data_IF_899057889615
#
_entry.id   IF_899057889615
#
_cell.length_a   1.000
_cell.length_b   1.000
_cell.length_c   1.000
_cell.angle_alpha   90.00
_cell.angle_beta   90.00
_cell.angle_gamma   90.00
#
_symmetry.space_group_name_H-M   'P 1'
#
loop_
_entity.id
_entity.type
_entity.pdbx_description
1 polymer ?
#
# COMPACT_ATOMS: atom_id res chain seq x y z
N UNK A 1 2.17 -26.15 -3.44
CA UNK A 1 0.98 -25.15 -2.89
C UNK A 1 2.19 -24.38 -1.96
N UNK A 2 2.68 -22.87 -2.27
CA UNK A 2 3.59 -22.31 -1.09
C UNK A 2 2.66 -21.98 0.22
N UNK A 3 2.84 -22.83 1.27
CA UNK A 3 2.16 -23.04 2.80
C UNK A 3 2.48 -21.52 2.79
N UNK A 4 2.18 -20.50 2.43
CA UNK A 4 2.91 -19.17 3.00
C UNK A 4 1.39 -18.71 2.98
N UNK A 5 1.09 -18.48 4.31
CA UNK A 5 -0.12 -17.56 4.58
C UNK A 5 -0.53 -16.42 3.38
N UNK A 6 -1.71 -16.64 3.38
CA UNK A 6 -1.92 -15.18 2.68
C UNK A 6 -1.89 -13.98 3.33
N UNK A 7 -1.61 -12.99 2.41
CA UNK A 7 -0.93 -11.70 3.10
C UNK A 7 -2.14 -10.84 3.76
N UNK A 8 -2.10 -10.24 4.65
CA UNK A 8 -3.31 -9.44 5.48
C UNK A 8 -3.34 -7.92 4.29
N UNK A 9 -4.47 -7.08 4.56
CA UNK A 9 -3.98 -5.68 4.28
C UNK A 9 -2.81 -4.97 4.79
N UNK A 10 -2.85 -5.34 6.19
CA UNK A 10 -1.37 -4.35 6.77
C UNK A 10 0.50 -4.73 6.36
N UNK A 11 0.16 -6.25 6.22
CA UNK A 11 0.97 -7.00 5.47
C UNK A 11 1.53 -5.98 3.99
N UNK A 12 0.45 -6.27 3.22
CA UNK A 12 0.33 -5.35 1.89
C UNK A 12 0.87 -3.89 2.10
N UNK A 13 0.54 -3.39 3.13
CA UNK A 13 0.19 -1.76 3.37
C UNK A 13 2.10 -1.92 3.70
N UNK A 14 2.62 -2.86 4.67
CA UNK A 14 4.33 -2.27 4.94
C UNK A 14 4.77 -2.72 4.18
N UNK A 15 4.58 -4.15 3.31
CA UNK A 15 5.35 -4.21 2.07
C UNK A 15 5.53 -3.10 0.87
N UNK A 16 4.29 -2.55 0.67
CA UNK A 16 4.05 -1.33 -0.18
C UNK A 16 4.92 -0.17 0.61
N UNK A 17 5.39 -0.12 1.76
CA UNK A 17 5.87 1.00 2.19
C UNK A 17 7.17 0.65 2.21
N UNK A 18 8.07 -0.04 3.02
CA UNK A 18 9.44 -0.62 2.47
C UNK A 18 9.93 -0.56 1.33
N UNK A 19 8.98 -1.17 0.01
CA UNK A 19 9.39 -0.84 -1.54
C UNK A 19 9.89 0.58 -1.14
N UNK A 20 8.28 1.45 -1.04
CA UNK A 20 8.85 2.68 -1.38
C UNK A 20 9.83 3.40 -0.98
N UNK A 21 9.94 3.27 0.58
CA UNK A 21 11.46 3.72 1.14
C UNK A 21 12.88 3.15 0.56
N UNK A 22 12.90 1.54 -0.20
CA UNK A 22 13.85 1.38 -0.81
C UNK A 22 14.12 2.36 -2.04
N UNK A 23 13.13 2.73 -2.43
CA UNK A 23 13.01 2.93 -3.62
C UNK A 23 13.42 4.67 -3.73
N UNK A 24 13.00 5.11 -2.66
CA UNK A 24 13.08 6.98 -2.73
C UNK A 24 14.27 7.45 -2.36
N UNK A 25 15.28 6.53 -1.70
CA UNK A 25 16.97 7.23 -1.77
C UNK A 25 17.67 6.56 -2.49
N UNK A 26 16.86 6.47 -4.01
CA UNK A 26 18.33 5.77 -4.98
C UNK A 26 18.07 6.60 -5.83
N UNK A 27 18.69 6.82 -6.71
CA UNK A 27 19.06 7.73 -7.62
C UNK A 27 19.96 6.68 -9.24
N UNK A 28 19.33 7.18 -10.17
CA UNK A 28 19.50 6.28 -11.31
C UNK A 28 20.23 7.12 -12.28
N UNK A 29 21.23 6.40 -13.20
CA UNK A 29 22.17 7.46 -13.88
C UNK A 29 22.40 7.68 -15.09
N UNK A 30 20.79 7.03 -15.72
CA UNK A 30 20.51 7.39 -16.68
C UNK A 30 18.93 8.08 -17.11
N UNK A 31 18.69 8.51 -18.01
CA UNK A 31 17.30 9.05 -17.80
C UNK A 31 16.36 8.06 -17.56
N UNK A 32 16.01 6.94 -18.82
CA UNK A 32 14.99 6.36 -18.71
C UNK A 32 15.01 5.77 -17.16
N UNK A 33 16.16 5.35 -16.45
CA UNK A 33 16.38 4.42 -15.71
C UNK A 33 15.49 5.53 -14.39
N UNK A 34 15.93 6.65 -14.70
CA UNK A 34 14.76 7.58 -13.32
C UNK A 34 13.51 8.29 -13.85
N UNK A 35 12.97 8.28 -15.30
CA UNK A 35 11.95 7.78 -15.55
C UNK A 35 10.99 6.74 -14.99
N UNK A 36 11.63 5.63 -14.97
CA UNK A 36 11.05 4.00 -14.85
C UNK A 36 10.73 4.53 -12.69
N UNK A 37 11.60 4.71 -12.55
CA UNK A 37 11.24 5.09 -10.58
C UNK A 37 10.78 5.67 -10.46
N UNK A 38 10.61 6.51 -11.04
CA UNK A 38 9.71 7.80 -10.66
C UNK A 38 8.12 7.64 -10.73
N UNK A 39 7.83 6.44 -11.50
CA UNK A 39 6.75 6.38 -12.11
C UNK A 39 6.62 4.88 -11.06
N UNK A 40 7.76 4.20 -10.69
CA UNK A 40 7.51 3.28 -10.10
C UNK A 40 7.11 3.71 -8.55
N UNK A 41 7.52 4.57 -7.58
CA UNK A 41 7.48 5.65 -6.36
C UNK A 41 5.86 5.95 -6.71
N UNK A 42 5.48 6.69 -7.48
CA UNK A 42 3.74 7.26 -7.81
C UNK A 42 3.11 6.39 -7.81
N UNK A 43 3.37 4.44 -8.70
CA UNK A 43 2.06 4.20 -8.62
C UNK A 43 2.12 2.85 -7.07
N UNK A 44 3.35 3.08 -6.67
CA UNK A 44 3.21 2.47 -5.35
C UNK A 44 2.70 3.15 -3.99
N UNK A 45 2.76 5.25 -4.10
CA UNK A 45 2.31 5.50 -3.13
C UNK A 45 0.31 5.88 -4.11
N UNK A 46 0.39 5.90 -4.81
CA UNK A 46 -1.10 5.43 -5.44
C UNK A 46 -1.83 4.11 -4.24
N UNK A 47 -1.22 2.83 -4.89
CA UNK A 47 -1.52 1.86 -4.16
C UNK A 47 -1.49 1.87 -2.85
N UNK A 48 -0.63 2.34 -2.01
CA UNK A 48 -0.96 2.54 -0.62
C UNK A 48 -2.03 3.72 -0.16
N UNK A 49 -2.50 4.76 -0.94
CA UNK A 49 -3.58 5.72 -0.56
C UNK A 49 -4.90 4.55 -0.92
N UNK A 50 -5.11 3.94 -2.07
CA UNK A 50 -6.03 3.25 -2.43
C UNK A 50 -6.24 2.44 -1.13
N UNK A 51 -5.33 1.98 -0.86
CA UNK A 51 -5.56 0.27 0.35
C UNK A 51 -5.97 1.29 1.83
N UNK A 52 -5.36 2.51 1.92
CA UNK A 52 -5.99 3.30 3.26
C UNK A 52 -7.81 3.43 2.89
N UNK A 53 -7.70 3.73 1.74
CA UNK A 53 -9.55 4.64 1.30
C UNK A 53 -9.93 3.28 1.86
N UNK A 54 -9.57 2.14 1.41
CA UNK A 54 -10.64 0.78 1.24
C UNK A 54 -10.71 0.65 2.66
N UNK A 55 -9.88 0.33 3.33
CA UNK A 55 -9.76 0.37 5.15
C UNK A 55 -10.44 1.18 5.62
N UNK A 56 -10.84 2.33 5.60
CA UNK A 56 -11.04 3.54 5.87
C UNK A 56 -12.53 3.67 5.58
N UNK A 57 -12.64 3.51 4.43
CA UNK A 57 -14.26 3.57 3.72
C UNK A 57 -15.03 1.52 4.29
N UNK A 58 -14.14 0.41 4.78
CA UNK A 58 -14.82 -0.39 5.45
C UNK A 58 -15.00 0.05 6.54
N UNK A 59 -13.98 0.45 7.60
CA UNK A 59 -14.53 1.38 8.98
C UNK A 59 -16.22 1.98 8.84
N UNK A 60 -16.27 2.77 7.80
CA UNK A 60 -17.41 3.70 7.74
C UNK A 60 -19.12 2.41 7.92
N UNK A 61 -18.73 1.57 7.71
CA UNK A 61 -19.87 -0.09 7.17
C UNK A 61 -19.98 -0.44 8.18
N UNK A 62 -19.28 -0.63 9.89
CA UNK A 62 -20.04 -1.05 10.54
C UNK A 62 -21.11 -0.50 11.20
N UNK A 63 -22.27 -1.19 11.31
CA UNK A 63 -23.64 -0.63 12.21
C UNK A 63 -23.27 -0.55 13.20
N UNK A 64 -23.46 0.71 14.06
CA UNK A 64 -23.12 1.38 15.37
C UNK A 64 -25.02 0.22 15.91
N UNK A 65 -24.42 -1.01 16.43
CA UNK A 65 -25.69 -1.84 17.04
C UNK A 65 -25.81 -1.01 18.01
N UNK A 66 -27.10 -0.46 18.36
CA UNK A 66 -27.74 0.26 19.40
C UNK A 66 -27.48 -0.81 20.69
N UNK A 67 -27.23 -0.11 22.19
CA UNK A 67 -26.92 -1.09 23.37
C UNK A 67 -28.37 -1.07 23.42
N UNK A 68 -28.96 -3.21 23.43
CA UNK A 68 -29.58 -3.82 24.05
C UNK A 68 -29.75 -2.85 25.42
N UNK A 69 -31.16 -2.72 25.62
CA UNK A 69 -31.92 -2.55 26.33
C UNK A 69 -32.87 -3.59 26.87
#
# INVERSE_FOLDING_TARGET
>A
MSDDPALTDDDVYDLLHAALLSFSHRTVATKDGQAVLATAIRQMELLQRALIILKEGDRATEPELPPAT
#
